data_IF_021226980609
#
_entry.id   IF_021226980609
#
_cell.length_a   1.000
_cell.length_b   1.000
_cell.length_c   1.000
_cell.angle_alpha   90.00
_cell.angle_beta   90.00
_cell.angle_gamma   90.00
#
_symmetry.space_group_name_H-M   'P 1'
#
loop_
_entity.id
_entity.type
_entity.pdbx_description
1 polymer ?
#
# COMPACT_ATOMS: atom_id res chain seq x y z
N UNK A 1 -93.22 6.18 5.43
CA UNK A 1 -93.43 5.15 6.29
C UNK A 1 -92.30 4.05 6.82
N UNK A 2 -91.57 3.53 8.03
CA UNK A 2 -91.39 2.86 8.45
C UNK A 2 -89.68 3.75 9.09
N UNK A 3 -89.69 3.93 10.32
CA UNK A 3 -88.76 4.71 11.58
C UNK A 3 -87.38 3.91 11.09
N UNK A 4 -86.26 4.64 11.66
CA UNK A 4 -84.98 4.07 12.24
C UNK A 4 -84.73 4.22 13.45
N UNK A 5 -84.20 3.22 13.83
CA UNK A 5 -83.58 3.41 15.34
C UNK A 5 -82.15 3.23 15.44
N UNK A 6 -81.84 4.91 16.20
CA UNK A 6 -80.61 4.99 16.42
C UNK A 6 -80.21 4.42 17.18
N UNK A 7 -79.16 3.67 17.42
CA UNK A 7 -78.30 3.13 18.64
C UNK A 7 -76.99 3.95 19.12
N UNK A 8 -76.72 4.09 20.14
CA UNK A 8 -75.67 4.85 20.85
C UNK A 8 -75.00 4.01 21.35
N UNK A 9 -73.62 4.07 21.17
CA UNK A 9 -73.21 3.12 22.03
C UNK A 9 -71.90 3.84 22.68
N UNK A 10 -71.57 4.00 23.69
CA UNK A 10 -70.80 4.67 24.49
C UNK A 10 -69.66 3.84 24.56
N UNK A 11 -68.58 4.46 23.86
CA UNK A 11 -66.99 4.03 23.96
C UNK A 11 -66.48 4.71 24.97
N UNK A 12 -65.91 3.21 26.36
CA UNK A 12 -64.93 3.62 27.19
C UNK A 12 -63.73 3.57 27.17
N UNK A 13 -63.46 4.64 27.19
CA UNK A 13 -61.54 4.74 27.13
C UNK A 13 -61.31 4.37 27.94
N UNK A 14 -60.48 3.51 28.29
CA UNK A 14 -59.51 2.96 29.02
C UNK A 14 -57.88 3.27 29.16
N UNK A 15 -57.40 4.26 29.82
CA UNK A 15 -56.41 5.42 30.07
C UNK A 15 -55.06 4.11 30.69
N UNK A 16 -54.31 3.58 29.77
CA UNK A 16 -53.52 2.77 30.38
C UNK A 16 -52.13 4.13 30.01
N UNK A 17 -52.11 3.77 31.83
CA UNK A 17 -50.69 4.99 31.97
C UNK A 17 -49.48 4.27 32.27
N UNK A 18 -48.72 3.85 31.25
CA UNK A 18 -47.28 2.96 31.27
C UNK A 18 -46.63 3.72 31.54
N UNK A 19 -46.06 3.75 32.64
CA UNK A 19 -45.11 4.21 33.28
C UNK A 19 -43.25 3.87 32.79
N UNK A 20 -42.92 4.76 32.34
CA UNK A 20 -41.44 4.33 31.43
C UNK A 20 -40.89 4.66 32.29
N UNK A 21 -40.17 3.83 32.81
CA UNK A 21 -38.94 3.69 33.95
C UNK A 21 -37.89 3.80 32.57
N UNK A 22 -37.17 5.01 32.89
CA UNK A 22 -35.93 5.23 32.19
C UNK A 22 -34.80 4.77 33.08
N UNK A 23 -34.51 3.65 33.07
CA UNK A 23 -33.15 3.23 33.69
C UNK A 23 -32.31 4.08 32.46
N UNK A 24 -31.07 4.89 32.98
CA UNK A 24 -30.20 5.62 32.96
C UNK A 24 -28.99 4.40 32.65
N UNK A 25 -28.76 4.13 31.29
CA UNK A 25 -27.54 3.52 30.83
C UNK A 25 -26.19 4.64 31.33
N UNK A 26 -25.51 4.02 32.22
CA UNK A 26 -24.45 4.63 32.59
C UNK A 26 -23.81 3.81 31.60
N UNK A 27 -23.22 4.35 30.93
CA UNK A 27 -22.06 3.93 29.58
C UNK A 27 -21.23 4.20 30.83
N UNK A 28 -20.45 3.20 30.78
CA UNK A 28 -18.85 2.69 31.67
C UNK A 28 -18.02 3.38 30.62
N UNK A 29 -17.60 4.50 30.47
CA UNK A 29 -16.64 5.31 29.49
C UNK A 29 -15.21 3.82 30.40
N UNK A 30 -14.62 3.43 29.53
CA UNK A 30 -13.60 2.49 29.22
C UNK A 30 -12.70 3.57 29.28
N UNK A 31 -11.96 3.41 30.50
CA UNK A 31 -10.87 5.13 30.44
C UNK A 31 -9.83 3.62 29.27
N UNK A 32 -9.54 4.54 28.18
CA UNK A 32 -8.68 3.79 27.49
C UNK A 32 -7.01 4.53 28.50
N UNK A 33 -6.48 3.28 28.66
CA UNK A 33 -5.44 3.81 29.54
C UNK A 33 -4.37 4.27 28.79
N UNK A 34 -3.86 5.43 28.81
CA UNK A 34 -3.16 6.51 28.01
C UNK A 34 -1.42 5.54 27.60
N UNK A 35 -1.08 5.02 26.63
CA UNK A 35 0.30 4.22 26.63
C UNK A 35 1.45 5.15 26.17
N UNK A 36 2.76 4.88 26.91
CA UNK A 36 3.78 5.60 26.83
C UNK A 36 4.59 4.87 26.05
N UNK A 37 5.39 5.27 25.31
CA UNK A 37 6.45 4.19 24.68
C UNK A 37 8.03 5.18 24.31
N UNK A 38 8.58 4.00 25.41
CA UNK A 38 10.01 5.28 24.96
C UNK A 38 10.67 4.19 24.26
N UNK A 39 11.99 4.85 24.01
CA UNK A 39 13.17 4.52 23.01
C UNK A 39 13.88 5.11 22.78
N UNK A 40 15.44 4.47 23.04
CA UNK A 40 16.63 5.34 23.14
C UNK A 40 16.87 6.51 21.42
N UNK A 41 16.14 5.90 20.41
CA UNK A 41 16.00 6.26 19.18
C UNK A 41 14.57 6.23 18.54
N UNK A 42 14.25 7.69 17.96
CA UNK A 42 12.63 7.76 17.54
C UNK A 42 12.94 8.31 16.21
N UNK A 43 12.56 7.55 14.89
CA UNK A 43 12.47 8.35 14.26
C UNK A 43 11.48 8.46 13.80
N UNK A 44 10.80 9.84 13.15
CA UNK A 44 9.45 10.45 13.34
C UNK A 44 9.02 10.55 11.79
N UNK A 45 9.58 10.14 10.72
CA UNK A 45 9.22 10.28 9.53
C UNK A 45 10.28 11.10 9.18
N UNK A 46 10.53 12.42 9.55
CA UNK A 46 11.63 13.01 9.15
C UNK A 46 12.92 13.21 9.53
N UNK A 47 13.02 13.04 10.92
CA UNK A 47 14.59 12.67 11.55
C UNK A 47 14.62 12.16 12.56
N UNK A 48 15.70 11.63 12.69
CA UNK A 48 15.95 10.89 14.12
C UNK A 48 16.12 11.61 15.30
N UNK A 49 15.15 11.60 16.49
CA UNK A 49 15.20 11.77 17.56
C UNK A 49 16.09 10.67 18.67
N UNK A 50 16.86 11.33 19.43
CA UNK A 50 17.40 10.72 20.63
C UNK A 50 16.38 10.81 21.87
N UNK A 51 16.94 9.68 23.38
CA UNK A 51 15.91 9.86 23.78
C UNK A 51 14.47 10.51 24.30
N UNK A 52 13.48 9.64 23.86
CA UNK A 52 12.35 10.66 23.29
C UNK A 52 11.30 9.53 23.28
N UNK A 53 10.13 10.15 23.93
CA UNK A 53 8.66 9.35 24.13
C UNK A 53 7.65 9.71 23.14
N UNK A 54 6.69 8.61 22.92
CA UNK A 54 5.77 8.70 22.14
C UNK A 54 4.09 8.47 23.32
N UNK A 55 3.16 9.29 23.33
CA UNK A 55 2.04 9.00 23.61
C UNK A 55 0.93 8.64 22.85
N UNK A 56 -0.16 8.04 22.88
CA UNK A 56 -0.72 6.98 22.61
C UNK A 56 -1.86 7.51 23.40
N UNK A 57 -3.23 7.59 22.46
CA UNK A 57 -4.57 7.68 23.31
C UNK A 57 -5.39 7.39 21.81
N UNK A 58 -6.36 6.94 22.20
CA UNK A 58 -7.60 6.78 21.44
C UNK A 58 -7.35 6.10 19.63
N UNK A 59 -5.88 5.39 19.63
CA UNK A 59 -5.47 5.16 18.51
C UNK A 59 -4.69 5.90 17.66
N UNK A 60 -4.53 7.25 18.18
CA UNK A 60 -4.08 8.07 17.98
C UNK A 60 -2.34 8.20 19.04
N UNK A 61 -1.82 9.42 18.02
CA UNK A 61 -0.43 10.20 18.56
C UNK A 61 -0.64 10.98 19.05
N UNK A 62 -0.69 11.23 20.71
CA UNK A 62 -0.92 12.66 21.34
C UNK A 62 0.01 13.37 21.30
N UNK A 63 1.04 13.09 21.95
CA UNK A 63 2.41 13.77 21.80
C UNK A 63 3.78 13.01 21.82
N UNK A 64 4.61 14.01 21.50
CA UNK A 64 6.02 13.40 21.03
C UNK A 64 7.11 14.22 21.54
N UNK A 65 7.87 13.79 22.63
CA UNK A 65 8.61 15.06 23.15
C UNK A 65 10.43 13.99 23.69
N UNK A 66 10.63 14.82 23.94
CA UNK A 66 12.09 14.55 25.04
C UNK A 66 11.51 13.41 26.45
N UNK A 67 12.26 12.28 26.33
CA UNK A 67 11.79 11.49 27.59
C UNK A 67 12.08 12.37 28.62
N UNK A 68 10.90 12.31 29.74
CA UNK A 68 10.96 12.97 30.92
C UNK A 68 10.81 12.39 31.89
N UNK A 69 11.01 12.08 33.29
CA UNK A 69 11.86 11.33 34.30
C UNK A 69 10.42 10.63 34.62
N UNK A 70 9.41 10.98 34.25
CA UNK A 70 8.12 11.07 35.38
C UNK A 70 7.31 10.12 35.51
N UNK A 71 6.81 8.89 36.34
CA UNK A 71 5.91 8.50 36.33
C UNK A 71 4.36 9.23 35.75
N UNK A 72 3.70 9.23 34.99
CA UNK A 72 2.51 10.00 34.12
C UNK A 72 1.17 8.46 35.16
N UNK A 73 0.65 9.02 36.36
CA UNK A 73 -0.24 8.42 36.63
C UNK A 73 -1.52 7.80 35.87
N UNK A 74 -1.89 6.90 36.35
CA UNK A 74 -2.62 5.76 34.85
C UNK A 74 -2.33 5.62 33.86
N UNK A 75 -0.89 5.73 33.06
CA UNK A 75 -0.62 5.61 32.17
C UNK A 75 0.29 4.09 32.22
N UNK A 76 0.42 3.28 31.37
CA UNK A 76 1.11 2.15 30.79
C UNK A 76 2.36 2.74 29.80
N UNK A 77 3.39 2.45 30.75
CA UNK A 77 4.63 2.41 30.39
C UNK A 77 5.15 1.53 29.30
N UNK A 78 5.43 1.51 28.17
CA UNK A 78 6.91 0.41 27.66
C UNK A 78 8.06 0.80 27.31
N UNK A 79 8.89 0.61 27.91
CA UNK A 79 10.44 0.70 27.52
C UNK A 79 11.25 -0.22 26.29
N UNK A 80 11.57 0.35 25.29
CA UNK A 80 11.96 -0.25 23.81
C UNK A 80 13.41 -0.20 24.27
N UNK A 81 14.15 0.47 25.46
CA UNK A 81 15.74 0.33 25.64
C UNK A 81 16.37 0.82 24.66
N UNK A 82 17.29 0.06 24.29
CA UNK A 82 18.36 0.65 23.12
C UNK A 82 17.52 0.58 21.33
N UNK A 83 16.18 -0.05 21.43
CA UNK A 83 15.66 0.47 20.41
C UNK A 83 15.32 1.55 19.28
N UNK A 84 15.21 1.68 17.97
CA UNK A 84 14.82 2.81 17.54
C UNK A 84 13.24 2.50 17.13
N UNK A 85 12.55 3.16 17.11
CA UNK A 85 11.07 3.81 17.02
C UNK A 85 10.77 4.30 15.88
N UNK A 86 10.05 3.25 15.06
CA UNK A 86 9.75 4.08 13.66
C UNK A 86 7.78 4.27 13.61
N UNK A 87 7.63 5.23 12.35
CA UNK A 87 6.62 4.86 11.69
C UNK A 87 6.38 3.66 11.06
N UNK A 88 5.22 3.04 11.74
CA UNK A 88 4.57 1.63 10.49
C UNK A 88 5.35 1.66 8.76
N UNK A 89 5.81 0.68 8.28
CA UNK A 89 6.02 1.08 7.39
C UNK A 89 4.89 0.73 6.08
N UNK A 90 4.95 1.52 4.89
CA UNK A 90 3.75 1.48 4.03
C UNK A 90 4.67 0.78 3.03
N UNK A 91 3.70 -0.16 2.05
CA UNK A 91 4.28 -0.46 0.83
C UNK A 91 3.29 -0.30 -0.16
N UNK A 92 3.81 0.24 -1.05
CA UNK A 92 2.89 0.91 -2.39
C UNK A 92 2.61 -0.32 -3.30
N UNK A 93 3.36 -1.22 -3.34
CA UNK A 93 3.19 -2.23 -4.33
C UNK A 93 3.20 -3.97 -3.83
N UNK A 94 1.96 -4.37 -3.65
CA UNK A 94 1.41 -5.51 -3.28
C UNK A 94 1.02 -6.57 -4.23
N UNK A 95 0.77 -7.90 -3.76
CA UNK A 95 -0.26 -8.45 -4.38
C UNK A 95 -0.93 -9.74 -3.24
N UNK A 96 -1.47 -9.10 -2.27
CA UNK A 96 -2.15 -10.37 -1.63
C UNK A 96 -3.06 -10.85 -1.27
N UNK A 97 -3.83 -10.12 -2.71
CA UNK A 97 -5.75 -11.06 -2.61
C UNK A 97 -5.00 -12.16 -3.28
N UNK A 98 -4.50 -12.17 -4.77
CA UNK A 98 -4.42 -13.04 -5.42
C UNK A 98 -3.37 -14.39 -5.26
N UNK A 99 -3.07 -13.90 -4.20
CA UNK A 99 -1.87 -14.70 -4.00
C UNK A 99 -1.56 -15.48 -2.75
N UNK A 100 -2.63 -14.75 -2.24
CA UNK A 100 -3.73 -15.44 -0.37
C UNK A 100 -2.68 -15.76 -0.12
N UNK A 101 -1.66 -14.12 0.41
CA UNK A 101 -0.93 -13.98 1.64
C UNK A 101 -1.54 -13.44 3.23
N UNK A 102 -1.25 -14.45 3.99
CA UNK A 102 -2.01 -14.04 5.20
C UNK A 102 -1.88 -12.06 5.81
N UNK A 103 -2.57 -11.67 6.02
CA UNK A 103 -2.44 -9.85 6.19
C UNK A 103 -1.12 -10.13 8.00
N UNK A 104 -1.99 -11.07 8.89
CA UNK A 104 -1.30 -11.13 10.00
C UNK A 104 -0.03 -11.06 9.95
N UNK A 105 0.60 -12.04 9.05
CA UNK A 105 2.00 -12.08 8.77
C UNK A 105 2.96 -10.87 8.29
N UNK A 106 1.85 -10.21 7.38
CA UNK A 106 2.52 -8.96 6.72
C UNK A 106 2.68 -7.99 7.72
N UNK A 107 1.59 -7.87 8.63
CA UNK A 107 1.18 -6.85 10.13
C UNK A 107 2.89 -6.93 11.05
N UNK A 108 2.78 -8.50 11.25
CA UNK A 108 3.56 -8.72 12.48
C UNK A 108 5.15 -8.41 11.99
N UNK A 109 5.46 -8.55 10.44
CA UNK A 109 6.83 -7.84 9.73
C UNK A 109 6.86 -6.64 9.40
N UNK A 110 6.23 -5.34 10.17
CA UNK A 110 6.30 -4.00 10.25
C UNK A 110 5.81 -3.59 9.20
N UNK A 111 4.95 -4.06 8.06
CA UNK A 111 4.29 -3.47 7.06
C UNK A 111 2.84 -2.87 7.99
N UNK A 112 2.67 -2.29 8.09
CA UNK A 112 1.12 -1.85 8.71
C UNK A 112 0.06 -1.05 7.97
N UNK A 113 0.46 -0.65 6.73
CA UNK A 113 -0.02 -0.10 5.55
C UNK A 113 0.18 -0.94 4.13
N UNK A 114 -0.67 -1.35 3.36
CA UNK A 114 -0.40 -1.79 2.30
C UNK A 114 -1.53 -1.23 1.08
N UNK A 115 -0.81 -1.01 -0.09
CA UNK A 115 -1.63 -0.85 -1.31
C UNK A 115 -1.61 -2.40 -1.95
N UNK A 116 -2.48 -3.04 -2.11
CA UNK A 116 -2.87 -4.20 -3.17
C UNK A 116 -3.15 -3.70 -4.52
N UNK A 117 -2.34 -3.85 -5.33
CA UNK A 117 -2.16 -3.00 -7.02
C UNK A 117 -2.80 -4.43 -8.26
N UNK A 118 -3.94 -4.79 -7.67
CA UNK A 118 -4.33 -6.30 -8.49
C UNK A 118 -5.14 -7.05 -7.28
N UNK A 119 -6.09 -6.79 -8.01
CA UNK A 119 -6.92 -8.24 -6.92
C UNK A 119 -9.02 -7.31 -7.06
N UNK A 120 -9.60 -8.85 -6.16
CA UNK A 120 -10.36 -7.82 -6.29
C UNK A 120 -11.10 -6.11 -5.43
N UNK A 121 -11.47 -5.58 -5.74
CA UNK A 121 -12.25 -4.47 -5.25
C UNK A 121 -12.69 -4.22 -3.97
N UNK A 122 -11.93 -3.51 -2.71
CA UNK A 122 -12.80 -3.48 -0.96
C UNK A 122 -12.70 -1.95 -1.20
N UNK A 123 -13.42 -1.47 0.10
CA UNK A 123 -13.26 -0.44 0.62
C UNK A 123 -12.01 -0.78 1.61
N UNK A 124 -11.44 0.44 1.47
CA UNK A 124 -10.17 0.81 2.75
C UNK A 124 -10.69 0.14 3.92
N UNK A 125 -10.02 -0.61 4.77
CA UNK A 125 -10.35 -1.43 5.84
C UNK A 125 -8.75 -1.45 6.41
N UNK A 126 -8.76 -1.88 8.30
CA UNK A 126 -7.41 -2.16 9.20
C UNK A 126 -7.04 -1.05 9.66
N UNK A 127 -6.11 -0.92 10.36
CA UNK A 127 -5.27 0.08 10.87
C UNK A 127 -6.24 0.57 12.43
N UNK A 128 -6.54 -0.66 12.64
CA UNK A 128 -7.31 -0.64 14.29
C UNK A 128 -7.05 -2.09 15.02
N UNK A 129 -6.00 -2.36 14.91
CA UNK A 129 -5.40 -3.50 15.37
C UNK A 129 -5.13 -5.03 14.38
N UNK A 130 -5.19 -4.12 12.77
CA UNK A 130 -5.38 -4.99 11.75
C UNK A 130 -4.46 -4.21 10.24
N UNK A 131 -4.10 -5.13 9.40
CA UNK A 131 -3.06 -4.30 8.53
C UNK A 131 -3.96 -3.31 7.59
N UNK A 132 -3.67 -2.14 7.47
CA UNK A 132 -4.37 -1.14 6.57
C UNK A 132 -4.34 -1.63 5.14
N UNK A 133 -5.09 -1.97 4.51
CA UNK A 133 -5.29 -2.27 3.52
C UNK A 133 -5.89 -1.47 2.64
N UNK A 134 -5.70 -0.94 1.20
CA UNK A 134 -6.05 -0.37 0.48
C UNK A 134 -5.63 -1.14 -0.90
N UNK A 135 -6.47 -0.88 -1.71
CA UNK A 135 -6.68 -1.67 -3.11
C UNK A 135 -6.82 -0.41 -4.37
N UNK A 136 -6.30 -1.41 -5.70
CA UNK A 136 -6.37 -0.66 -7.02
C UNK A 136 -8.20 -1.12 -7.18
N UNK A 137 -8.21 -2.24 -6.84
CA UNK A 137 -8.87 -3.62 -7.77
C UNK A 137 -8.55 -4.13 -9.14
N UNK A 138 -9.44 -4.65 -9.83
CA UNK A 138 -8.52 -4.85 -10.91
C UNK A 138 -7.74 -4.63 -11.65
N UNK A 139 -6.35 -5.07 -12.44
CA UNK A 139 -5.59 -4.35 -12.68
C UNK A 139 -6.40 -4.27 -14.59
N UNK A 140 -6.61 -3.30 -15.29
CA UNK A 140 -7.12 -2.50 -16.89
C UNK A 140 -5.78 -2.83 -17.73
N UNK A 141 -6.15 -3.57 -18.65
CA UNK A 141 -5.28 -4.03 -19.29
C UNK A 141 -6.54 -4.52 -20.94
N UNK A 142 -4.99 -4.58 -22.17
CA UNK A 142 -5.52 -4.99 -23.44
C UNK A 142 -6.50 -6.24 -23.49
N UNK A 143 -7.23 -6.70 -24.14
CA UNK A 143 -7.70 -8.01 -24.46
C UNK A 143 -6.49 -8.73 -24.69
N UNK A 144 -6.30 -10.01 -24.09
CA UNK A 144 -5.04 -10.91 -24.57
C UNK A 144 -3.77 -10.34 -23.66
N UNK A 145 -3.77 -9.34 -23.69
CA UNK A 145 -2.66 -8.13 -22.96
C UNK A 145 -2.28 -8.83 -21.31
N UNK A 146 -1.18 -8.32 -21.16
CA UNK A 146 -0.44 -8.73 -19.53
C UNK A 146 -1.38 -7.81 -18.59
N UNK A 147 -2.19 -8.70 -17.50
CA UNK A 147 -1.36 -10.12 -17.13
C UNK A 147 -2.61 -11.38 -17.62
N UNK A 148 -3.51 -11.17 -17.94
CA UNK A 148 -4.46 -11.87 -18.63
C UNK A 148 -3.69 -12.78 -19.28
N UNK A 149 -2.80 -12.52 -20.53
CA UNK A 149 -2.04 -13.85 -21.11
C UNK A 149 -1.05 -14.85 -20.46
N UNK A 150 -0.82 -14.35 -18.97
CA UNK A 150 0.33 -15.08 -18.12
C UNK A 150 -0.45 -15.45 -17.10
N UNK A 151 -1.47 -15.24 -16.41
CA UNK A 151 -1.85 -15.22 -15.25
C UNK A 151 -3.47 -15.98 -15.01
N UNK A 152 -4.06 -15.26 -15.96
CA UNK A 152 -5.66 -15.28 -16.78
C UNK A 152 -6.22 -13.86 -15.88
N UNK A 153 -7.44 -13.64 -15.61
CA UNK A 153 -8.22 -12.86 -15.79
C UNK A 153 -8.71 -12.54 -14.70
N UNK A 154 -8.92 -13.96 -13.82
CA UNK A 154 -9.99 -14.31 -12.43
C UNK A 154 -9.20 -13.35 -11.74
N UNK A 155 -10.25 -12.38 -11.00
CA UNK A 155 -9.92 -11.51 -9.21
C UNK A 155 -8.37 -10.79 -10.04
N UNK A 156 -8.00 -10.70 -11.14
CA UNK A 156 -6.36 -10.21 -11.30
C UNK A 156 -6.82 -9.01 -12.05
N UNK A 157 -7.25 -9.13 -13.46
CA UNK A 157 -7.52 -8.19 -14.67
C UNK A 157 -8.81 -7.87 -14.80
N UNK A 158 -8.45 -7.13 -15.72
CA UNK A 158 -9.99 -6.76 -16.94
C UNK A 158 -9.85 -6.23 -17.64
N UNK A 159 -10.15 -6.75 -19.18
CA UNK A 159 -9.81 -6.14 -20.42
C UNK A 159 -10.32 -5.02 -20.77
N UNK A 160 -10.10 -3.85 -21.34
CA UNK A 160 -11.36 -3.16 -21.85
C UNK A 160 -10.63 -3.18 -23.39
N UNK A 161 -11.52 -2.55 -24.37
CA UNK A 161 -11.27 -2.83 -25.56
C UNK A 161 -11.98 -1.03 -26.31
N UNK A 162 -12.47 -0.62 -25.45
CA UNK A 162 -13.01 0.67 -25.77
C UNK A 162 -13.24 1.84 -25.05
N UNK A 163 -12.55 3.09 -25.04
CA UNK A 163 -13.12 4.75 -24.37
C UNK A 163 -14.09 4.10 -23.31
N UNK A 164 -15.47 3.68 -23.72
CA UNK A 164 -16.25 4.12 -22.74
C UNK A 164 -16.13 2.93 -22.11
N UNK A 165 -15.86 1.20 -22.88
CA UNK A 165 -15.53 0.32 -21.24
C UNK A 165 -14.42 0.62 -20.14
N UNK A 166 -13.44 1.40 -20.21
CA UNK A 166 -12.43 1.92 -19.90
C UNK A 166 -13.11 2.83 -18.88
N UNK A 167 -14.05 4.12 -19.43
CA UNK A 167 -14.54 5.26 -18.19
C UNK A 167 -15.56 4.16 -17.35
N UNK A 168 -16.15 3.47 -17.57
CA UNK A 168 -17.07 2.48 -16.67
C UNK A 168 -16.69 2.05 -15.97
N UNK A 169 -15.41 0.92 -16.56
CA UNK A 169 -14.48 0.17 -15.45
C UNK A 169 -13.75 1.00 -14.16
N UNK A 170 -13.63 2.19 -14.35
CA UNK A 170 -13.06 2.80 -13.62
C UNK A 170 -13.89 3.32 -13.09
N UNK A 171 -14.85 3.94 -13.30
CA UNK A 171 -15.64 4.05 -12.23
C UNK A 171 -16.47 3.04 -11.32
N UNK A 172 -16.57 1.95 -12.07
CA UNK A 172 -16.86 0.60 -10.85
C UNK A 172 -15.70 0.52 -10.03
N UNK A 173 -14.75 0.57 -10.26
CA UNK A 173 -13.51 0.43 -9.36
C UNK A 173 -13.54 1.78 -8.75
N UNK A 174 -13.38 2.46 -8.61
CA UNK A 174 -13.59 3.68 -7.91
C UNK A 174 -14.68 3.49 -6.89
N UNK A 175 -16.45 3.67 -7.12
CA UNK A 175 -16.82 2.83 -6.53
C UNK A 175 -16.89 1.66 -5.60
N UNK A 176 -16.26 0.71 -6.18
CA UNK A 176 -15.88 -0.48 -5.12
C UNK A 176 -14.72 -0.05 -3.91
N UNK A 177 -14.64 0.93 -3.98
CA UNK A 177 -13.40 1.59 -3.24
C UNK A 177 -12.12 1.71 -3.59
N UNK A 178 -11.60 1.08 -4.71
CA UNK A 178 -10.01 1.66 -5.09
C UNK A 178 -9.77 2.85 -5.18
N UNK A 179 -8.16 3.03 -4.84
CA UNK A 179 -7.63 4.25 -4.02
C UNK A 179 -6.93 5.33 -5.24
N UNK A 180 -6.66 4.37 -5.99
CA UNK A 180 -5.83 4.31 -7.46
C UNK A 180 -6.02 3.48 -8.40
N UNK A 181 -6.34 3.98 -9.38
CA UNK A 181 -6.43 3.00 -10.74
C UNK A 181 -4.95 2.22 -10.94
N UNK A 182 -5.03 0.83 -11.81
CA UNK A 182 -3.64 -0.08 -11.76
C UNK A 182 -4.11 -0.23 -13.26
N UNK A 183 -3.26 0.02 -14.42
CA UNK A 183 -3.34 -0.41 -15.54
C UNK A 183 -2.21 -1.11 -15.85
N UNK A 184 -1.63 -1.87 -17.17
CA UNK A 184 -0.38 -2.79 -17.65
C UNK A 184 -0.70 -2.19 -19.21
N UNK A 185 0.85 -1.86 -19.37
CA UNK A 185 1.29 -1.17 -20.64
C UNK A 185 2.56 -2.25 -21.00
N UNK A 186 2.46 -3.72 -20.65
CA UNK A 186 3.84 -4.81 -20.43
C UNK A 186 3.19 -5.39 -22.35
N UNK A 187 4.21 -5.03 -23.37
CA UNK A 187 4.44 -5.93 -24.10
C UNK A 187 5.18 -7.30 -24.14
N UNK A 188 5.81 -7.15 -23.63
CA UNK A 188 6.10 -8.77 -23.08
C UNK A 188 8.05 -8.70 -24.32
N UNK A 189 9.09 -9.25 -23.50
CA UNK A 189 10.52 -9.73 -24.04
C UNK A 189 11.23 -8.83 -23.32
N UNK A 190 11.13 -8.38 -22.13
CA UNK A 190 12.05 -7.59 -21.65
C UNK A 190 12.87 -8.88 -20.90
N UNK A 191 14.49 -8.67 -21.13
CA UNK A 191 15.35 -9.31 -20.67
C UNK A 191 15.86 -9.57 -19.19
N UNK A 192 15.58 -10.49 -18.31
CA UNK A 192 14.97 -10.74 -16.72
C UNK A 192 14.21 -10.07 -16.12
N UNK A 193 13.13 -10.08 -17.18
CA UNK A 193 11.78 -9.85 -16.08
C UNK A 193 11.07 -11.00 -15.92
N UNK A 194 10.49 -10.81 -14.81
CA UNK A 194 9.80 -12.45 -13.80
C UNK A 194 8.88 -12.89 -14.59
N UNK A 195 8.12 -11.88 -15.00
CA UNK A 195 6.75 -12.50 -16.42
C UNK A 195 6.90 -12.89 -17.17
N UNK A 196 8.19 -13.02 -17.91
CA UNK A 196 8.32 -14.48 -18.95
C UNK A 196 9.05 -15.39 -18.43
N UNK A 197 9.62 -15.98 -17.25
CA UNK A 197 9.69 -17.23 -17.03
C UNK A 197 8.27 -17.46 -16.19
N UNK A 198 7.55 -18.17 -17.11
CA UNK A 198 6.28 -18.66 -16.22
C UNK A 198 6.19 -19.13 -15.06
N UNK A 199 4.98 -18.03 -13.99
CA UNK A 199 4.82 -18.69 -13.13
C UNK A 199 4.19 -19.74 -12.68
N UNK A 200 4.29 -20.93 -13.41
CA UNK A 200 4.06 -22.41 -13.05
C UNK A 200 4.27 -22.70 -11.84
N UNK A 201 3.18 -22.86 -10.69
CA UNK A 201 3.85 -23.72 -10.04
C UNK A 201 3.19 -25.40 -10.05
N UNK A 202 4.03 -25.94 -10.82
CA UNK A 202 4.15 -26.68 -11.27
C UNK A 202 5.37 -27.99 -10.72
N UNK A 203 5.46 -28.62 -10.13
CA UNK A 203 6.28 -29.50 -9.25
C UNK A 203 7.00 -29.95 -10.32
N UNK A 204 8.16 -30.09 -9.72
CA UNK A 204 9.47 -30.82 -11.09
C UNK A 204 9.31 -31.93 -11.53
N UNK A 205 8.10 -32.37 -12.36
CA UNK A 205 8.15 -33.78 -12.99
C UNK A 205 9.15 -33.57 -14.18
N UNK A 206 10.08 -34.82 -14.45
CA UNK A 206 11.12 -34.80 -15.46
C UNK A 206 10.73 -34.44 -16.68
N UNK A 207 11.51 -33.55 -17.00
CA UNK A 207 11.28 -33.22 -18.16
C UNK A 207 12.87 -32.83 -19.12
N UNK A 208 12.69 -34.20 -19.90
CA UNK A 208 13.81 -34.44 -21.16
C UNK A 208 14.10 -33.22 -21.59
N UNK A 209 15.22 -32.67 -21.73
CA UNK A 209 15.76 -31.34 -22.52
C UNK A 209 15.73 -31.70 -23.96
N UNK A 210 14.47 -31.25 -24.72
CA UNK A 210 14.12 -30.70 -26.04
C UNK A 210 14.86 -29.50 -26.24
N UNK A 211 15.91 -29.05 -26.53
CA UNK A 211 16.35 -27.63 -26.88
C UNK A 211 15.54 -27.07 -28.13
N UNK A 212 14.52 -26.64 -27.79
CA UNK A 212 13.73 -25.81 -28.87
C UNK A 212 13.69 -24.63 -29.08
N UNK A 213 14.48 -24.38 -30.46
CA UNK A 213 15.02 -23.02 -30.75
C UNK A 213 13.73 -21.73 -30.00
N UNK A 214 14.08 -20.54 -29.24
CA UNK A 214 13.29 -19.22 -29.03
C UNK A 214 12.28 -19.12 -30.18
N UNK A 215 11.01 -19.56 -30.34
CA UNK A 215 10.12 -19.00 -31.29
C UNK A 215 10.41 -17.50 -31.04
N UNK A 216 10.10 -16.50 -31.58
CA UNK A 216 9.99 -15.00 -31.13
C UNK A 216 8.39 -15.10 -30.15
N UNK A 217 8.56 -14.82 -29.13
CA UNK A 217 7.24 -14.94 -28.38
C UNK A 217 6.37 -13.67 -29.34
N UNK A 218 5.34 -13.84 -29.85
CA UNK A 218 4.53 -12.76 -29.82
C UNK A 218 4.02 -11.62 -29.18
N UNK A 219 4.30 -10.49 -29.32
CA UNK A 219 4.16 -9.03 -28.50
C UNK A 219 2.79 -9.32 -27.67
N UNK A 220 2.70 -9.05 -26.39
CA UNK A 220 1.36 -8.54 -25.93
C UNK A 220 0.56 -7.58 -26.12
N UNK A 221 -0.92 -7.68 -26.84
CA UNK A 221 -1.53 -6.14 -27.02
C UNK A 221 -0.92 -5.32 -26.15
N UNK A 222 -1.00 -3.81 -26.06
CA UNK A 222 -1.15 -2.88 -25.12
C UNK A 222 -2.52 -2.03 -25.32
N UNK A 223 -2.99 -1.45 -24.40
CA UNK A 223 -4.15 -0.50 -24.60
C UNK A 223 -3.93 0.74 -25.58
N UNK A 224 -4.74 1.01 -26.55
CA UNK A 224 -3.98 2.14 -27.23
C UNK A 224 -3.95 3.62 -25.84
N UNK A 225 -3.17 4.15 -27.01
CA UNK A 225 -2.92 5.96 -26.29
C UNK A 225 -4.54 6.78 -26.06
N UNK A 226 -5.88 6.30 -26.39
CA UNK A 226 -6.89 6.84 -26.62
C UNK A 226 -7.51 6.39 -25.08
N UNK A 227 -7.11 4.99 -25.17
CA UNK A 227 -8.07 4.14 -24.13
C UNK A 227 -7.36 4.21 -22.79
N UNK A 228 -6.24 4.57 -22.78
CA UNK A 228 -5.68 5.13 -21.81
C UNK A 228 -5.80 6.75 -21.34
N UNK A 229 -5.74 7.58 -22.10
CA UNK A 229 -6.29 8.81 -21.79
C UNK A 229 -7.94 8.69 -21.08
N UNK A 230 -8.50 8.08 -21.63
CA UNK A 230 -10.27 7.66 -21.12
C UNK A 230 -9.95 7.28 -19.27
N UNK A 231 -9.02 6.36 -19.02
CA UNK A 231 -8.64 5.75 -17.85
C UNK A 231 -8.11 6.85 -16.98
N UNK A 232 -7.27 7.49 -17.64
CA UNK A 232 -6.07 8.72 -16.70
C UNK A 232 -7.24 9.84 -16.56
N UNK A 233 -8.28 10.34 -17.30
CA UNK A 233 -9.04 11.59 -17.48
C UNK A 233 -10.73 11.14 -16.53
N UNK A 234 -11.10 10.09 -16.76
CA UNK A 234 -12.26 9.07 -15.74
C UNK A 234 -11.75 9.05 -14.39
N UNK A 235 -10.34 8.88 -13.86
CA UNK A 235 -9.63 8.77 -12.73
C UNK A 235 -9.80 9.90 -11.89
N UNK A 236 -8.98 11.10 -12.68
CA UNK A 236 -8.65 12.24 -12.44
C UNK A 236 -9.97 13.03 -12.37
N UNK A 237 -10.99 12.67 -13.10
CA UNK A 237 -12.52 13.73 -12.59
C UNK A 237 -12.88 13.07 -11.62
N UNK A 238 -12.84 11.70 -10.73
CA UNK A 238 -12.90 11.57 -9.35
C UNK A 238 -12.00 11.55 -8.41
N UNK A 239 -10.77 12.61 -9.04
CA UNK A 239 -9.66 12.89 -8.06
C UNK A 239 -8.98 11.32 -7.27
N UNK A 240 -9.06 10.66 -8.43
CA UNK A 240 -7.99 9.54 -8.21
C UNK A 240 -7.08 9.42 -8.97
N UNK A 241 -5.54 8.87 -8.66
CA UNK A 241 -4.50 8.89 -9.63
C UNK A 241 -4.68 7.56 -10.72
N UNK A 242 -3.56 7.34 -11.19
CA UNK A 242 -2.89 6.21 -12.25
C UNK A 242 -1.63 5.45 -12.07
N UNK A 243 -1.94 4.42 -11.57
CA UNK A 243 -0.53 3.63 -11.77
C UNK A 243 -0.68 2.67 -12.77
N UNK A 244 0.77 2.87 -13.63
CA UNK A 244 1.28 2.08 -14.43
C UNK A 244 2.00 0.90 -14.38
N UNK A 245 1.95 -0.12 -14.63
CA UNK A 245 2.87 -1.43 -14.81
C UNK A 245 3.55 -0.93 -16.16
N UNK A 246 4.45 -0.56 -16.51
CA UNK A 246 5.46 -0.61 -17.72
C UNK A 246 7.14 -0.72 -17.36
N UNK A 247 7.73 -1.71 -18.14
CA UNK A 247 8.51 -1.75 -18.58
C UNK A 247 9.61 -1.77 -19.31
N UNK A 248 9.57 -1.07 -20.85
CA UNK A 248 9.92 -0.75 -21.35
C UNK A 248 9.53 0.96 -22.39
N UNK A 249 10.29 1.23 -23.42
CA UNK A 249 9.97 2.48 -23.80
C UNK A 249 8.88 2.64 -24.67
N UNK A 250 7.94 1.61 -25.28
CA UNK A 250 6.47 1.66 -25.65
C UNK A 250 5.78 2.08 -24.31
N UNK A 251 5.49 1.25 -23.53
CA UNK A 251 4.37 1.43 -22.31
C UNK A 251 5.09 2.92 -22.08
N UNK A 252 6.32 2.95 -21.56
CA UNK A 252 6.43 4.11 -21.00
C UNK A 252 6.21 5.61 -22.05
N UNK A 253 6.17 5.62 -23.04
CA UNK A 253 5.88 6.48 -24.04
C UNK A 253 4.11 6.73 -23.77
N UNK A 254 3.51 5.60 -23.98
CA UNK A 254 2.40 5.52 -23.58
C UNK A 254 1.63 6.07 -22.32
N UNK A 255 2.37 6.20 -21.21
CA UNK A 255 2.23 6.58 -19.88
C UNK A 255 2.28 7.81 -19.70
N UNK A 256 3.17 8.38 -19.56
CA UNK A 256 3.53 10.01 -20.64
C UNK A 256 2.99 10.51 -21.12
N UNK A 257 2.59 10.21 -22.19
CA UNK A 257 1.17 10.88 -23.05
C UNK A 257 0.31 11.17 -22.85
N UNK A 258 -0.57 9.82 -21.98
CA UNK A 258 -1.59 9.89 -21.24
C UNK A 258 -1.87 10.63 -20.06
N UNK A 259 -0.73 11.28 -19.71
CA UNK A 259 -0.61 11.73 -18.12
C UNK A 259 -0.27 10.61 -17.08
N UNK A 260 0.17 9.28 -17.26
CA UNK A 260 -0.12 8.65 -16.08
C UNK A 260 0.81 9.21 -14.67
N UNK A 261 -0.08 8.88 -13.77
CA UNK A 261 0.87 9.89 -12.28
C UNK A 261 1.97 8.86 -12.30
N UNK A 262 1.91 7.45 -11.58
CA UNK A 262 2.61 6.92 -11.19
C UNK A 262 2.87 5.47 -12.17
N UNK A 263 4.47 5.34 -11.87
CA UNK A 263 5.26 4.19 -12.76
C UNK A 263 5.23 2.99 -11.17
N UNK A 264 4.52 1.83 -11.65
CA UNK A 264 4.25 0.82 -11.02
C UNK A 264 5.37 0.04 -10.32
N UNK A 265 6.57 0.54 -11.62
CA UNK A 265 8.13 -0.64 -11.15
C UNK A 265 9.24 0.62 -11.84
N UNK A 266 10.22 0.57 -11.32
CA UNK A 266 11.01 0.64 -12.32
C UNK A 266 11.23 -0.25 -13.34
N UNK A 267 10.88 0.49 -14.70
CA UNK A 267 11.25 -0.08 -16.01
C UNK A 267 12.25 -1.36 -15.98
N UNK A 268 12.34 -2.39 -16.73
CA UNK A 268 12.91 -3.35 -17.00
C UNK A 268 14.53 -3.19 -17.98
N UNK A 269 13.46 -2.69 -18.80
CA UNK A 269 14.48 -2.10 -20.39
C UNK A 269 15.66 -0.65 -19.88
N UNK A 270 16.20 -0.83 -20.50
CA UNK A 270 16.83 0.95 -20.43
C UNK A 270 16.04 1.95 -21.57
N UNK A 271 15.85 2.89 -20.17
CA UNK A 271 14.44 3.84 -20.73
C UNK A 271 15.50 5.20 -21.13
N UNK A 272 15.12 5.82 -22.62
CA UNK A 272 15.40 6.82 -22.65
C UNK A 272 15.71 8.11 -21.47
N UNK A 273 16.94 8.59 -21.81
CA UNK A 273 16.89 9.99 -20.55
C UNK A 273 15.82 10.90 -20.69
N UNK A 274 15.61 11.34 -22.19
CA UNK A 274 14.80 11.99 -22.55
C UNK A 274 12.95 12.04 -22.26
N UNK A 275 12.99 10.92 -21.62
CA UNK A 275 11.36 10.14 -21.29
C UNK A 275 11.74 10.13 -19.94
N UNK A 276 12.64 9.89 -19.36
CA UNK A 276 12.89 10.56 -17.68
C UNK A 276 12.33 11.34 -17.34
N UNK A 277 13.14 12.50 -17.88
CA UNK A 277 13.33 13.78 -18.03
C UNK A 277 11.72 14.27 -18.05
N UNK A 278 11.01 14.10 -18.88
CA UNK A 278 9.76 13.95 -19.36
C UNK A 278 8.63 13.65 -18.08
N UNK A 279 9.10 12.49 -17.75
CA UNK A 279 7.46 11.84 -16.86
C UNK A 279 7.89 12.58 -15.76
N UNK A 280 9.32 12.72 -15.01
CA UNK A 280 9.79 13.94 -13.61
C UNK A 280 9.05 15.00 -13.90
N UNK A 281 9.53 15.47 -15.11
CA UNK A 281 8.99 16.99 -15.00
C UNK A 281 7.02 17.08 -14.84
N UNK A 282 6.42 15.95 -15.91
CA UNK A 282 5.09 15.97 -15.10
C UNK A 282 4.75 15.39 -13.89
N UNK A 283 5.75 15.26 -12.91
CA UNK A 283 5.65 14.86 -11.19
C UNK A 283 5.18 13.87 -11.44
N UNK A 284 5.77 12.48 -11.96
CA UNK A 284 5.34 11.31 -12.44
C UNK A 284 6.10 10.61 -10.97
N UNK A 285 5.82 9.93 -10.22
CA UNK A 285 6.16 9.00 -8.97
C UNK A 285 6.52 7.82 -9.80
N UNK A 286 7.52 7.15 -8.91
CA UNK A 286 8.38 5.55 -9.55
C UNK A 286 8.34 4.92 -8.06
N UNK A 287 7.60 3.86 -8.11
CA UNK A 287 7.67 2.69 -7.18
C UNK A 287 8.51 1.65 -7.35
N UNK A 288 9.85 1.53 -6.65
CA UNK A 288 10.91 1.14 -6.72
C UNK A 288 11.13 -0.52 -7.11
N UNK A 289 10.61 -1.60 -6.61
CA UNK A 289 10.48 -2.63 -7.27
C UNK A 289 11.75 -3.47 -7.67
N UNK A 290 12.66 -3.22 -7.16
CA UNK A 290 14.33 -2.82 -7.49
C UNK A 290 14.77 -4.68 -6.89
N UNK A 291 14.52 -5.24 -6.02
CA UNK A 291 14.80 -6.60 -5.82
C UNK A 291 14.14 -7.77 -6.32
N UNK A 292 12.83 -7.36 -6.78
CA UNK A 292 11.85 -8.05 -7.24
C UNK A 292 12.26 -8.17 -9.34
N UNK A 293 13.29 -7.07 -9.73
CA UNK A 293 13.38 -6.89 -10.96
C UNK A 293 14.84 -6.84 -11.04
N UNK A 294 15.52 -7.65 -10.08
CA UNK A 294 16.76 -7.53 -9.80
C UNK A 294 17.95 -8.08 -11.16
N UNK A 295 17.00 -9.20 -11.58
CA UNK A 295 18.02 -9.43 -13.04
C UNK A 295 17.45 -9.15 -14.58
N UNK A 296 16.42 -7.98 -14.60
CA UNK A 296 16.50 -6.59 -15.35
C UNK A 296 17.72 -6.01 -15.79
N UNK A 297 17.93 -6.04 -16.99
CA UNK A 297 19.41 -5.47 -17.62
C UNK A 297 19.00 -3.80 -17.34
N UNK A 298 18.10 -3.08 -17.57
CA UNK A 298 17.97 -1.80 -17.79
C UNK A 298 17.60 -0.80 -16.02
N UNK A 299 17.83 -1.92 -15.72
CA UNK A 299 16.93 -1.33 -14.01
C UNK A 299 17.95 -0.60 -13.13
N UNK A 300 19.10 -0.79 -13.16
CA UNK A 300 20.34 0.12 -12.35
C UNK A 300 20.28 1.23 -13.08
N UNK A 301 20.42 1.34 -14.50
CA UNK A 301 20.63 2.61 -15.20
C UNK A 301 19.70 3.43 -15.38
N UNK A 302 18.17 2.72 -15.26
CA UNK A 302 16.74 3.60 -14.86
C UNK A 302 16.51 4.16 -13.30
N UNK A 303 17.03 3.44 -12.46
CA UNK A 303 16.63 4.18 -11.10
C UNK A 303 17.94 4.86 -10.87
N UNK A 304 18.97 4.60 -10.96
CA UNK A 304 19.95 5.73 -10.79
C UNK A 304 20.21 7.30 -11.62
N UNK A 305 19.82 6.55 -13.23
CA UNK A 305 18.93 8.46 -13.90
C UNK A 305 18.22 8.93 -13.08
N UNK A 306 16.96 8.04 -12.99
CA UNK A 306 15.20 8.80 -12.47
C UNK A 306 16.31 10.00 -10.90
N UNK A 307 16.27 9.05 -10.09
CA UNK A 307 17.14 9.76 -9.05
C UNK A 307 17.83 11.09 -9.29
N UNK A 308 18.90 10.87 -9.46
CA UNK A 308 19.97 11.53 -10.19
C UNK A 308 19.10 12.69 -11.06
N UNK A 309 17.75 12.74 -11.72
CA UNK A 309 17.88 14.00 -12.33
C UNK A 309 16.46 14.66 -11.18
N UNK A 310 16.27 14.01 -10.40
CA UNK A 310 15.60 14.45 -9.60
C UNK A 310 13.77 13.69 -9.64
N UNK A 311 13.68 12.88 -9.60
CA UNK A 311 12.64 12.03 -9.79
C UNK A 311 12.61 11.13 -8.46
N UNK A 312 11.03 11.05 -8.10
CA UNK A 312 10.77 10.69 -6.76
C UNK A 312 10.84 9.35 -6.58
N UNK A 313 11.17 8.34 -5.97
CA UNK A 313 11.05 6.90 -5.85
C UNK A 313 10.55 6.65 -4.57
N UNK A 314 9.37 6.05 -4.61
CA UNK A 314 8.70 5.21 -3.01
C UNK A 314 9.06 3.89 -3.40
N UNK A 315 8.69 3.50 -1.88
CA UNK A 315 9.40 2.20 -1.68
C UNK A 315 8.05 1.24 -2.26
N UNK A 316 8.28 -0.18 -2.56
CA UNK A 316 7.23 -0.86 -2.77
C UNK A 316 7.94 -2.23 -3.72
N UNK A 317 7.99 -3.24 -2.87
CA UNK A 317 8.68 -4.63 -2.59
C UNK A 317 8.14 -5.26 -3.82
N UNK A 318 7.09 -5.21 -3.94
CA UNK A 318 6.27 -6.63 -4.66
C UNK A 318 5.90 -7.32 -3.80
N UNK A 319 5.38 -7.64 -2.49
CA UNK A 319 4.74 -8.42 -1.44
C UNK A 319 3.72 -9.49 -2.19
N UNK A 320 4.28 -10.41 -2.93
CA UNK A 320 3.04 -11.56 -3.57
C UNK A 320 4.06 -12.53 -4.77
N UNK A 321 5.22 -11.29 -4.99
CA UNK A 321 6.83 -12.20 -5.69
C UNK A 321 7.35 -13.00 -5.19
N UNK A 322 7.30 -14.25 -6.00
CA UNK A 322 7.75 -15.71 -4.80
C UNK A 322 9.22 -15.05 -4.07
N UNK A 323 10.03 -14.42 -4.23
CA UNK A 323 11.76 -14.06 -3.56
C UNK A 323 11.18 -13.15 -3.15
N UNK A 324 9.94 -12.70 -2.87
CA UNK A 324 9.70 -10.99 -1.84
C UNK A 324 9.45 -12.09 -0.51
N UNK A 325 9.93 -11.42 0.77
CA UNK A 325 9.56 -11.87 2.20
C UNK A 325 8.11 -11.28 2.30
N UNK A 326 7.41 -11.74 3.47
CA UNK A 326 6.13 -10.92 3.82
C UNK A 326 5.97 -10.24 4.70
N UNK A 327 6.50 -8.99 4.54
CA UNK A 327 6.98 -8.18 5.38
C UNK A 327 7.87 -6.85 4.78
N UNK A 328 8.77 -6.18 5.59
CA UNK A 328 9.80 -5.02 5.11
C UNK A 328 10.60 -6.00 4.48
N UNK A 329 11.07 -5.87 3.13
CA UNK A 329 12.12 -5.88 2.20
C UNK A 329 13.62 -4.82 2.83
N UNK A 330 14.32 -5.66 3.21
CA UNK A 330 15.86 -4.68 3.52
C UNK A 330 16.66 -5.04 2.11
N UNK A 331 16.00 -5.86 0.94
CA UNK A 331 17.07 -6.05 0.02
C UNK A 331 16.67 -4.84 -1.03
N UNK A 332 15.27 -4.72 -0.94
CA UNK A 332 14.84 -3.59 -1.56
C UNK A 332 14.98 -2.19 -1.18
N UNK A 333 15.35 -2.09 0.17
CA UNK A 333 15.96 -1.05 1.05
C UNK A 333 17.15 -0.87 0.76
N UNK A 334 17.97 -1.57 0.19
CA UNK A 334 19.39 -1.82 0.32
C UNK A 334 19.70 -1.44 -1.18
N UNK A 335 19.01 -1.86 -1.75
CA UNK A 335 19.11 -1.46 -3.84
C UNK A 335 18.30 -0.11 -3.72
N UNK A 336 17.57 0.22 -2.83
CA UNK A 336 17.74 2.13 -3.15
C UNK A 336 18.15 2.78 -2.46
N UNK A 337 19.25 2.57 -1.56
CA UNK A 337 20.45 3.12 -0.92
C UNK A 337 21.34 2.89 -1.83
N UNK A 338 21.93 1.76 -2.83
CA UNK A 338 22.90 1.66 -3.46
C UNK A 338 22.64 1.88 -5.03
N UNK A 339 21.79 1.54 -5.38
CA UNK A 339 21.60 1.53 -7.17
C UNK A 339 20.61 2.96 -7.64
N UNK A 340 20.08 3.65 -6.36
CA UNK A 340 19.57 4.83 -6.56
C UNK A 340 20.00 6.07 -5.80
N UNK A 341 21.30 5.30 -5.20
CA UNK A 341 21.95 6.42 -4.37
C UNK A 341 21.05 7.67 -3.43
N UNK A 342 20.32 6.91 -3.11
CA UNK A 342 19.27 7.48 -1.98
C UNK A 342 20.39 7.49 -0.58
N UNK A 343 20.52 8.67 0.12
CA UNK A 343 20.23 8.51 1.83
C UNK A 343 19.69 7.50 2.76
N UNK A 344 19.85 6.74 3.57
CA UNK A 344 19.63 5.98 4.45
C UNK A 344 17.98 7.15 4.94
N UNK A 345 18.32 8.39 5.26
CA UNK A 345 17.07 8.66 5.56
C UNK A 345 15.65 8.63 4.62
N UNK A 346 16.51 8.87 3.43
CA UNK A 346 15.10 9.56 2.38
C UNK A 346 14.56 7.99 2.09
N UNK A 347 15.02 6.65 2.14
CA UNK A 347 14.68 5.69 2.15
C UNK A 347 14.27 5.71 2.97
N UNK A 348 13.99 5.32 4.15
CA UNK A 348 13.22 5.07 5.49
C UNK A 348 12.34 6.22 4.74
N UNK A 349 12.17 7.72 4.63
CA UNK A 349 11.09 8.50 4.10
C UNK A 349 10.22 8.09 3.30
N UNK A 350 10.78 7.33 2.09
CA UNK A 350 9.89 6.60 0.97
C UNK A 350 8.65 5.41 1.51
N UNK A 351 9.55 4.78 2.42
CA UNK A 351 8.94 3.78 3.14
C UNK A 351 7.76 4.14 4.22
N UNK A 352 7.64 5.39 4.63
CA UNK A 352 7.00 6.20 5.77
C UNK A 352 6.08 7.41 5.48
N UNK A 353 6.71 8.46 5.66
CA UNK A 353 6.09 10.46 5.52
C UNK A 353 6.00 9.94 3.80
N UNK A 354 6.54 10.19 3.08
CA UNK A 354 6.36 10.37 1.69
C UNK A 354 5.48 9.59 1.08
N UNK A 355 5.37 8.00 1.57
CA UNK A 355 4.41 6.85 1.16
C UNK A 355 3.12 7.34 1.51
N UNK A 356 2.68 7.89 3.14
CA UNK A 356 1.79 8.02 3.26
C UNK A 356 1.01 9.24 3.01
N UNK A 357 2.14 10.68 2.74
CA UNK A 357 1.77 11.72 1.50
C UNK A 357 1.36 11.28 0.56
N UNK A 358 2.11 10.39 0.24
CA UNK A 358 1.59 9.86 -1.74
C UNK A 358 0.01 9.56 -2.05
N UNK A 359 -0.13 8.55 -0.78
CA UNK A 359 -1.52 7.77 -0.20
C UNK A 359 -2.88 9.38 0.13
N UNK A 360 -2.42 10.53 0.17
CA UNK A 360 -3.26 10.75 0.64
C UNK A 360 -3.93 10.70 2.25
N UNK A 361 -3.26 10.16 2.63
CA UNK A 361 -3.98 10.09 4.52
C UNK A 361 -3.10 11.04 5.43
N UNK A 362 -3.63 11.85 6.07
CA UNK A 362 -3.03 13.22 7.19
C UNK A 362 -2.07 12.10 8.07
N UNK A 363 -0.93 12.49 8.33
CA UNK A 363 -0.15 12.27 8.52
C UNK A 363 0.30 10.82 8.83
N UNK A 364 -0.05 10.06 8.09
CA UNK A 364 0.47 8.30 8.00
C UNK A 364 1.73 8.33 7.51
N UNK A 365 2.24 7.52 8.30
CA UNK A 365 3.97 7.20 8.22
C UNK A 365 4.63 8.19 8.78
N UNK A 366 4.33 9.06 9.85
CA UNK A 366 5.11 10.22 10.71
C UNK A 366 4.24 9.68 12.30
N UNK A 367 5.29 10.06 13.24
CA UNK A 367 4.79 10.07 14.40
C UNK A 367 4.86 11.64 15.59
N UNK A 368 3.82 11.98 14.53
CA UNK A 368 3.44 13.30 14.78
C UNK A 368 1.99 13.25 15.99
N UNK A 369 2.00 14.56 16.52
CA UNK A 369 0.69 14.62 17.34
C UNK A 369 -0.68 14.74 16.37
N UNK A 370 -1.45 13.67 16.56
CA UNK A 370 -2.52 13.35 15.26
C UNK A 370 -2.34 12.58 14.45
N UNK A 371 -1.49 12.16 14.29
CA UNK A 371 -1.32 10.90 13.57
C UNK A 371 -1.56 9.53 14.11
N UNK A 372 -1.80 8.49 12.85
CA UNK A 372 -2.56 6.87 13.55
C UNK A 372 -1.24 6.83 14.42
N UNK A 373 -1.86 5.87 15.46
CA UNK A 373 -0.82 5.21 16.37
C UNK A 373 -0.02 3.97 15.30
N UNK A 374 0.33 4.12 14.22
CA UNK A 374 0.94 2.69 13.54
C UNK A 374 2.54 2.61 13.75
N UNK A 375 3.07 2.26 14.43
CA UNK A 375 4.53 2.11 14.96
C UNK A 375 5.14 0.55 14.79
N UNK A 376 6.60 1.00 14.94
CA UNK A 376 7.43 -0.39 14.83
C UNK A 376 8.68 -0.31 15.53
N UNK A 377 9.27 -1.01 16.06
CA UNK A 377 10.50 -1.26 17.23
C UNK A 377 11.52 -1.80 16.39
N UNK A 378 12.82 -1.50 16.00
CA UNK A 378 13.87 -2.35 16.07
C UNK A 378 14.94 -2.30 17.00
N UNK A 379 15.56 -3.41 16.93
CA UNK A 379 16.82 -3.54 18.04
C UNK A 379 18.28 -3.01 17.30
N UNK A 380 18.53 -1.99 17.53
CA UNK A 380 19.85 -0.83 17.06
C UNK A 380 19.42 -0.05 16.22
N UNK A 381 20.26 0.84 15.80
CA UNK A 381 20.19 1.90 14.62
C UNK A 381 19.87 1.33 13.15
N UNK A 382 19.10 1.42 12.21
CA UNK A 382 18.56 1.26 11.28
C UNK A 382 19.63 2.02 10.24
N UNK A 383 19.91 3.18 10.67
CA UNK A 383 21.41 3.92 9.92
C UNK A 383 22.78 3.40 9.55
N UNK A 384 22.79 2.35 10.52
CA UNK A 384 23.99 1.39 10.64
C UNK A 384 23.66 0.53 9.95
N UNK A 385 22.72 -0.31 9.89
CA UNK A 385 21.85 -1.67 9.10
C UNK A 385 20.46 -1.28 8.95
N UNK A 386 20.22 -1.52 7.52
CA UNK A 386 18.89 -1.56 6.76
C UNK A 386 18.09 -3.08 7.06
N UNK A 387 18.99 -3.84 7.39
CA UNK A 387 18.90 -5.07 7.64
C UNK A 387 17.86 -5.50 9.00
N UNK A 388 18.10 -4.72 10.21
CA UNK A 388 17.22 -4.79 10.95
C UNK A 388 15.77 -4.76 11.09
N UNK A 389 15.24 -3.98 10.60
CA UNK A 389 14.05 -3.68 9.79
C UNK A 389 13.40 -5.03 9.49
N UNK A 390 14.05 -5.69 8.92
CA UNK A 390 12.87 -7.45 8.97
C UNK A 390 12.69 -7.67 10.25
N UNK A 391 13.26 -7.03 11.48
CA UNK A 391 13.08 -8.14 12.64
C UNK A 391 12.42 -6.96 13.28
N UNK A 392 11.32 -6.55 13.18
CA UNK A 392 10.81 -5.67 14.52
C UNK A 392 10.94 -6.98 15.79
N UNK A 393 10.48 -5.98 17.15
CA UNK A 393 10.57 -6.23 18.04
C UNK A 393 9.56 -6.20 18.89
N UNK A 394 8.67 -4.48 18.48
CA UNK A 394 7.52 -4.37 18.63
C UNK A 394 6.73 -3.66 17.01
N UNK A 395 5.29 -4.65 17.38
CA UNK A 395 4.58 -3.44 16.44
C UNK A 395 3.20 -3.39 16.89
N UNK A 396 2.35 -1.83 16.20
CA UNK A 396 1.84 -1.35 16.71
C UNK A 396 0.75 -0.97 15.33
N UNK A 397 -0.49 -1.36 15.64
CA UNK A 397 -1.42 -0.81 14.36
C UNK A 397 -2.53 0.21 15.40
N UNK A 398 -2.95 1.22 14.59
CA UNK A 398 -3.73 2.03 15.48
C UNK A 398 -4.38 1.80 17.05
N UNK A 399 -2.95 2.08 17.65
CA UNK A 399 -3.07 1.86 19.28
C UNK A 399 -2.90 0.68 19.64
N UNK A 400 -3.29 -0.20 18.79
CA UNK A 400 -3.17 -2.22 19.78
C UNK A 400 -1.69 -2.44 19.37
N UNK A 401 -1.05 -3.08 19.99
CA UNK A 401 -0.23 -3.85 20.24
C UNK A 401 0.12 -4.81 19.96
N UNK A 402 0.36 -5.63 18.53
CA UNK A 402 0.21 -6.56 17.86
C UNK A 402 1.28 -7.62 17.73
N UNK A 403 2.67 -6.88 18.64
CA UNK A 403 4.14 -7.44 18.44
C UNK A 403 4.37 -7.16 19.69
N UNK A 404 4.98 -7.46 21.01
CA UNK A 404 5.99 -7.19 21.52
C UNK A 404 6.96 -8.26 21.69
N UNK A 405 8.17 -8.38 21.15
CA UNK A 405 9.04 -9.49 21.84
C UNK A 405 9.62 -9.36 23.12
N UNK A 406 9.35 -10.31 24.48
CA UNK A 406 9.93 -10.25 25.26
C UNK A 406 11.39 -10.23 25.23
N UNK A 407 12.12 -9.35 26.48
CA UNK A 407 13.91 -8.93 26.46
C UNK A 407 14.63 -10.18 26.21
N UNK A 408 15.36 -10.31 25.29
CA UNK A 408 16.08 -11.68 25.37
C UNK A 408 17.16 -11.24 26.13
#
# INVERSE_FOLDING_TARGET
MKKVLKFYQLARWSLFLTLIISCPVIAQTVEQKSLIIHAARVFDGTMMRTDTSVWVEGGLITKIAKREADQIPGATVIDLGNATLLPGLIELHAHLDYQHIPEDVVLKHGITTLRDVGGPVHLPYGGDGRLRKLTSGLIITAANGYPISVMGADNIAVAVTTEQQARATVRELINGGAVIIKIALEPGGEIGAPWLAGHHHEKPEHVEHHQSMPQAKKAWPLLSLSIVRAIVDEAHLQGKKVTAHVAETKGVSIAIKAGVDEWAHTPCNAIPKALLKRAIAQQVKMVSTLDTLSKCTGLAQNVSAWTALGGELLYGAEIGHSDIPWGIDAQELMAMKHQANMSVLDVLRSATSKAGEYLNIPLLGTLQAGAPADMIAVQGDPFESLKILEYPSFVMSGGKIILLAAER
#
